data_IF_016880234693
#
_entry.id   IF_016880234693
#
_cell.length_a   1.000
_cell.length_b   1.000
_cell.length_c   1.000
_cell.angle_alpha   90.00
_cell.angle_beta   90.00
_cell.angle_gamma   90.00
#
_symmetry.space_group_name_H-M   'P 1'
#
loop_
_entity.id
_entity.type
_entity.pdbx_description
1 polymer ?
#
# COMPACT_ATOMS: atom_id res chain seq x y z
N UNK A 1 17.29 2.19 10.29
CA UNK A 1 16.16 1.94 10.06
C UNK A 1 15.34 3.03 8.65
N UNK A 2 14.87 2.55 8.46
CA UNK A 2 14.35 2.84 6.74
C UNK A 2 12.67 2.38 7.32
N UNK A 3 12.37 2.08 8.30
CA UNK A 3 10.77 2.15 8.29
C UNK A 3 9.94 3.63 8.94
N UNK A 4 8.84 3.45 7.86
CA UNK A 4 7.87 4.71 8.31
C UNK A 4 6.76 4.36 8.35
N UNK A 5 5.91 4.80 9.25
CA UNK A 5 4.59 4.94 9.45
C UNK A 5 3.67 6.57 9.13
N UNK A 6 2.70 6.23 9.04
CA UNK A 6 1.39 7.69 8.95
C UNK A 6 0.50 6.91 9.73
N UNK A 7 -0.05 7.63 10.77
CA UNK A 7 -1.38 7.35 11.32
C UNK A 7 -2.30 8.95 11.37
N UNK A 8 -3.57 8.31 11.00
CA UNK A 8 -4.42 9.57 11.23
C UNK A 8 -5.93 8.69 11.88
N UNK A 9 -6.08 9.34 13.14
CA UNK A 9 -7.00 8.52 14.35
C UNK A 9 -8.62 8.87 14.10
N UNK A 10 -8.43 10.22 12.84
CA UNK A 10 -9.46 11.05 12.62
C UNK A 10 -9.97 11.74 11.56
N UNK A 11 -9.76 10.43 10.55
CA UNK A 11 -9.72 11.14 9.15
C UNK A 11 -10.73 12.01 8.50
N UNK A 12 -10.28 13.25 7.83
CA UNK A 12 -11.54 14.36 7.58
C UNK A 12 -11.97 14.86 9.17
N UNK A 13 -11.40 14.65 9.85
CA UNK A 13 -11.93 15.12 11.60
C UNK A 13 -13.11 14.49 12.19
N UNK A 14 -13.43 13.36 10.96
CA UNK A 14 -14.45 11.67 11.45
C UNK A 14 -14.01 10.98 12.56
N UNK A 15 -14.90 11.02 13.27
CA UNK A 15 -13.86 9.59 14.59
C UNK A 15 -14.37 8.35 14.13
N UNK A 16 -15.13 8.36 13.29
CA UNK A 16 -16.00 6.90 13.08
C UNK A 16 -14.52 6.46 11.73
N UNK A 17 -13.93 7.21 11.29
CA UNK A 17 -12.60 6.56 9.97
C UNK A 17 -11.50 6.92 10.87
N UNK A 18 -10.51 6.14 10.44
CA UNK A 18 -9.15 5.98 10.51
C UNK A 18 -8.07 5.66 9.23
N UNK A 19 -7.15 5.85 8.99
CA UNK A 19 -5.88 5.62 8.26
C UNK A 19 -4.66 5.37 8.76
N UNK A 20 -4.41 4.18 8.54
CA UNK A 20 -2.99 3.64 9.02
C UNK A 20 -2.37 3.21 7.63
N UNK A 21 -0.52 3.80 7.58
CA UNK A 21 0.50 2.73 6.53
C UNK A 21 1.17 2.77 7.59
N UNK A 22 2.05 1.75 6.96
CA UNK A 22 3.02 1.21 7.20
C UNK A 22 4.33 1.18 6.15
N UNK A 23 5.31 1.55 6.10
CA UNK A 23 6.29 1.09 4.75
C UNK A 23 7.76 0.82 5.15
N UNK A 24 8.18 -0.24 4.83
CA UNK A 24 10.04 -0.88 4.86
C UNK A 24 10.47 -0.40 3.71
N UNK A 25 11.47 0.49 3.62
CA UNK A 25 12.47 1.05 3.05
C UNK A 25 13.10 0.27 2.72
N UNK A 26 13.63 0.56 1.57
CA UNK A 26 15.34 -0.60 1.27
C UNK A 26 16.36 0.46 0.42
N UNK A 27 17.31 0.43 0.69
CA UNK A 27 18.58 1.06 0.00
C UNK A 27 18.68 2.97 -0.13
N UNK A 28 17.45 3.30 1.08
CA UNK A 28 17.60 4.57 1.44
C UNK A 28 16.38 5.06 1.92
N UNK A 29 16.29 6.47 2.26
CA UNK A 29 15.17 6.79 2.77
C UNK A 29 14.23 8.21 1.98
N UNK A 30 14.67 8.10 0.87
CA UNK A 30 13.66 9.34 0.01
C UNK A 30 12.74 9.17 -0.19
N UNK A 31 12.50 7.41 -0.61
CA UNK A 31 11.53 6.68 -1.60
C UNK A 31 10.27 6.30 -0.73
N UNK A 32 11.14 6.04 0.73
CA UNK A 32 10.01 5.79 1.11
C UNK A 32 9.52 7.30 1.73
N UNK A 33 10.39 8.03 2.66
CA UNK A 33 9.67 9.37 3.08
C UNK A 33 8.69 9.98 2.28
N UNK A 34 8.76 10.10 0.54
CA UNK A 34 7.93 10.30 -0.18
C UNK A 34 6.77 9.30 -0.41
N UNK A 35 6.54 8.45 -0.40
CA UNK A 35 5.36 7.33 -0.40
C UNK A 35 4.60 7.49 0.47
N UNK A 36 4.97 7.43 1.67
CA UNK A 36 4.27 8.01 3.31
C UNK A 36 3.37 8.72 3.36
N UNK A 37 4.17 10.16 2.84
CA UNK A 37 3.32 11.49 2.29
C UNK A 37 2.69 11.48 1.45
N UNK A 38 2.66 10.99 0.12
CA UNK A 38 1.78 10.81 -1.15
C UNK A 38 1.01 10.01 -1.12
N UNK A 39 0.80 8.59 -0.62
CA UNK A 39 -0.11 7.65 -1.06
C UNK A 39 -1.34 8.34 0.14
N UNK A 40 -0.83 9.13 0.87
CA UNK A 40 -1.89 9.31 2.26
C UNK A 40 -2.48 10.38 1.59
N UNK A 41 -2.42 11.57 0.90
CA UNK A 41 -2.28 12.21 0.19
C UNK A 41 -3.53 11.98 -1.24
N UNK A 42 -2.83 11.42 -1.71
CA UNK A 42 -3.93 10.42 -3.09
C UNK A 42 -4.67 9.97 -2.33
N UNK A 43 -4.86 9.10 -1.36
CA UNK A 43 -6.02 8.41 -0.97
C UNK A 43 -6.78 9.44 -0.21
N UNK A 44 -6.65 10.19 0.25
CA UNK A 44 -7.53 11.42 0.76
C UNK A 44 -8.16 12.15 -0.23
N UNK A 45 -7.58 12.60 -0.86
CA UNK A 45 -8.23 13.43 -2.05
C UNK A 45 -8.56 12.72 -3.27
N UNK A 46 -8.61 11.49 -3.65
CA UNK A 46 -9.80 10.59 -4.33
C UNK A 46 -10.63 10.23 -3.84
N UNK A 47 -11.20 9.82 -2.41
CA UNK A 47 -11.75 9.33 -1.79
C UNK A 47 -12.69 10.51 -1.56
N UNK A 48 -12.10 11.92 -1.17
CA UNK A 48 -12.94 12.96 -1.48
C UNK A 48 -13.75 12.92 -2.24
N UNK A 49 -13.25 13.00 -3.16
CA UNK A 49 -14.19 13.10 -4.91
C UNK A 49 -15.32 12.07 -4.80
N UNK A 50 -14.86 10.77 -5.06
CA UNK A 50 -15.43 9.48 -5.20
C UNK A 50 -16.37 8.50 -4.04
N UNK A 51 -15.57 8.71 -2.78
CA UNK A 51 -16.11 8.25 -1.36
C UNK A 51 -15.75 6.51 -2.10
N UNK A 52 -15.28 6.48 -2.97
CA UNK A 52 -15.23 4.63 -3.39
C UNK A 52 -13.32 4.57 -2.69
N UNK A 53 -13.53 3.56 -1.57
CA UNK A 53 -12.20 3.42 -0.58
C UNK A 53 -11.34 2.51 -1.34
N UNK A 54 -12.16 1.44 -2.12
CA UNK A 54 -11.29 0.64 -2.79
C UNK A 54 -10.43 1.07 -3.98
N UNK A 55 -11.16 2.16 -4.91
CA UNK A 55 -10.41 2.60 -5.92
C UNK A 55 -9.35 3.76 -5.83
N UNK A 56 -9.71 4.11 -4.43
CA UNK A 56 -8.73 5.27 -3.78
C UNK A 56 -7.57 4.86 -3.40
N UNK A 57 -7.54 3.60 -2.46
CA UNK A 57 -6.29 2.91 -2.19
C UNK A 57 -5.65 2.27 -3.46
N UNK A 58 -6.18 1.92 -4.22
CA UNK A 58 -5.93 1.30 -5.49
C UNK A 58 -4.33 2.35 -6.47
N UNK A 59 -5.97 3.45 -6.79
CA UNK A 59 -5.33 4.50 -7.17
C UNK A 59 -4.02 5.21 -6.37
N UNK A 60 -4.36 5.64 -5.16
CA UNK A 60 -2.28 6.16 -4.46
C UNK A 60 -1.90 4.96 -4.52
N UNK A 61 -1.75 3.86 -4.49
CA UNK A 61 -0.77 3.12 -4.46
C UNK A 61 0.05 3.47 -6.30
N UNK A 62 -0.56 2.95 -6.76
CA UNK A 62 -0.23 3.28 -8.77
C UNK A 62 -0.21 4.44 -9.32
N UNK A 63 -0.51 5.96 -8.77
CA UNK A 63 0.27 6.86 -8.84
C UNK A 63 1.43 7.03 -8.49
N UNK A 64 1.38 7.10 -7.08
CA UNK A 64 2.75 7.42 -6.38
C UNK A 64 3.93 6.45 -7.32
N UNK A 65 3.30 5.33 -7.21
CA UNK A 65 4.90 4.34 -8.11
C UNK A 65 5.41 5.08 -9.69
N UNK A 66 4.30 5.73 -10.21
CA UNK A 66 4.39 6.44 -11.22
C UNK A 66 5.58 7.79 -11.17
N UNK A 67 4.96 8.29 -10.26
CA UNK A 67 5.22 9.44 -9.60
C UNK A 67 6.89 9.05 -9.11
N UNK A 68 7.41 8.13 -8.61
CA UNK A 68 8.92 7.65 -7.76
C UNK A 68 8.99 7.68 -9.20
N UNK A 69 8.64 6.16 -10.17
CA UNK A 69 9.90 6.24 -11.51
C UNK A 69 9.83 7.85 -12.18
N UNK A 70 8.76 8.64 -12.16
CA UNK A 70 9.60 9.72 -12.70
C UNK A 70 10.73 10.54 -12.15
N UNK A 71 10.62 10.33 -10.89
CA UNK A 71 11.76 11.03 -10.33
C UNK A 71 13.17 10.65 -10.38
N UNK A 72 13.18 8.97 -10.05
CA UNK A 72 14.13 8.16 -10.89
C UNK A 72 14.52 8.36 -11.65
N UNK A 73 13.98 8.32 -13.06
CA UNK A 73 14.26 9.21 -14.47
C UNK A 73 14.88 10.25 -14.74
N UNK A 74 14.60 11.12 -13.84
CA UNK A 74 14.92 12.77 -13.73
C UNK A 74 15.87 13.10 -13.05
N UNK A 75 16.19 12.54 -11.92
CA UNK A 75 16.91 13.11 -10.64
C UNK A 75 18.03 12.80 -10.44
N UNK A 76 18.62 11.26 -10.46
CA UNK A 76 19.87 10.49 -10.42
C UNK A 76 19.35 8.92 -10.15
N UNK A 77 20.54 8.05 -10.78
CA UNK A 77 20.68 6.95 -10.66
C UNK A 77 21.07 6.45 -9.00
N UNK A 78 20.59 7.14 -8.13
CA UNK A 78 20.86 7.15 -6.40
C UNK A 78 19.21 6.51 -6.24
N UNK A 79 18.28 6.83 -6.91
CA UNK A 79 16.76 6.65 -6.52
C UNK A 79 16.32 5.69 -7.26
N UNK A 80 17.35 4.83 -8.42
CA UNK A 80 16.86 3.82 -9.39
C UNK A 80 17.32 2.31 -8.04
N UNK A 81 17.94 2.54 -7.14
CA UNK A 81 18.23 1.13 -6.31
C UNK A 81 17.47 1.24 -5.03
N UNK A 82 16.52 2.27 -4.62
CA UNK A 82 15.65 2.21 -3.45
C UNK A 82 14.15 2.03 -4.17
N UNK A 83 13.60 1.18 -2.68
CA UNK A 83 11.90 0.48 -3.35
C UNK A 83 11.60 0.56 -1.55
N UNK A 84 10.42 0.41 -1.47
CA UNK A 84 9.87 0.37 -0.46
C UNK A 84 8.55 -0.85 -0.60
N UNK A 85 8.45 -1.15 0.35
CA UNK A 85 7.17 -1.82 0.85
C UNK A 85 6.14 -1.13 0.97
N UNK A 86 4.88 -1.70 1.28
CA UNK A 86 3.86 -0.58 1.48
C UNK A 86 2.36 -1.66 2.13
N UNK A 87 1.45 -0.83 3.07
CA UNK A 87 0.45 -1.99 3.70
C UNK A 87 -0.09 -0.05 4.03
N UNK A 88 -1.19 -0.23 3.73
CA UNK A 88 -2.01 0.71 3.96
C UNK A 88 -3.75 0.20 4.91
N UNK A 89 -3.91 0.73 5.73
CA UNK A 89 -5.42 0.24 6.16
C UNK A 89 -6.54 1.65 6.64
N UNK A 90 -7.42 1.65 5.56
CA UNK A 90 -8.25 2.57 6.25
C UNK A 90 -10.10 1.04 6.87
N UNK A 91 -9.86 2.38 8.11
CA UNK A 91 -11.31 1.67 9.08
C UNK A 91 -12.17 3.13 9.38
N UNK A 92 -14.05 2.17 8.06
CA UNK A 92 -14.62 3.51 8.45
C UNK A 92 -15.43 2.41 8.85
N UNK A 93 -17.08 3.10 9.04
CA UNK A 93 -18.50 2.71 9.56
C UNK A 93 -19.38 2.63 8.05
N UNK A 94 -20.13 1.14 8.03
CA UNK A 94 -21.00 1.50 6.43
C UNK A 94 -21.90 1.35 7.17
N UNK A 95 -22.94 1.52 6.49
CA UNK A 95 -24.45 0.66 6.65
C UNK A 95 -24.24 -0.49 5.93
N UNK A 96 -24.91 -2.17 6.64
CA UNK A 96 -25.23 -2.64 5.83
C UNK A 96 -26.93 -3.08 5.87
N UNK A 97 -27.28 -3.45 4.91
CA UNK A 97 -28.80 -3.83 4.76
C UNK A 97 -29.82 -4.39 5.92
N UNK A 98 -28.87 -5.77 5.64
CA UNK A 98 -28.76 -6.94 7.07
C UNK A 98 -28.62 -6.31 8.11
N UNK A 99 -27.53 -5.95 8.79
CA UNK A 99 -27.05 -5.98 9.81
C UNK A 99 -26.64 -4.48 10.10
N UNK A 100 -27.11 -3.42 9.62
CA UNK A 100 -26.99 -2.02 10.38
C UNK A 100 -25.26 -1.54 9.93
N UNK A 101 -25.32 -0.82 10.92
CA UNK A 101 -23.82 -0.37 10.99
C UNK A 101 -22.91 -1.08 11.65
N UNK A 102 -22.08 -1.31 10.55
CA UNK A 102 -20.21 -2.30 11.30
C UNK A 102 -19.55 -1.26 10.48
N UNK A 103 -18.64 -1.57 11.60
CA UNK A 103 -17.31 -1.43 11.14
C UNK A 103 -16.86 -1.97 9.98
N UNK A 104 -15.59 -1.38 8.73
CA UNK A 104 -15.36 -2.21 7.77
C UNK A 104 -14.08 -1.99 8.15
N UNK A 105 -13.03 -2.74 7.68
CA UNK A 105 -11.70 -2.82 7.58
C UNK A 105 -11.13 -2.70 6.11
N UNK A 106 -10.58 -1.92 5.51
CA UNK A 106 -9.65 -2.24 4.14
C UNK A 106 -8.22 -2.37 4.29
N UNK A 107 -7.85 -2.91 3.83
CA UNK A 107 -5.82 -3.31 3.35
C UNK A 107 -6.01 -3.13 2.34
N UNK A 108 -4.89 -2.42 1.60
CA UNK A 108 -4.10 -2.56 0.33
C UNK A 108 -2.37 -2.81 0.92
N UNK A 109 -2.19 -3.99 0.20
CA UNK A 109 -0.18 -3.92 0.26
C UNK A 109 0.22 -4.07 -0.82
N UNK A 110 1.55 -3.69 -1.11
CA UNK A 110 2.38 -4.06 -2.19
C UNK A 110 3.92 -4.74 -1.27
N UNK A 111 4.48 -5.61 -1.92
CA UNK A 111 5.40 -6.39 -1.25
C UNK A 111 5.16 -7.00 -0.01
N UNK A 112 6.02 -7.48 0.74
CA UNK A 112 5.49 -8.82 1.91
C UNK A 112 5.71 -8.45 3.25
N UNK A 113 5.02 -6.52 3.63
CA UNK A 113 4.57 -6.20 4.74
C UNK A 113 3.58 -6.54 5.20
N UNK A 114 2.92 -7.26 6.44
CA UNK A 114 1.88 -8.12 7.18
C UNK A 114 0.93 -7.28 8.03
N UNK A 115 -0.62 -7.00 7.28
CA UNK A 115 -1.51 -7.07 7.97
C UNK A 115 -2.33 -8.12 8.55
N UNK A 116 -2.55 -8.36 9.53
CA UNK A 116 -3.09 -9.10 10.99
C UNK A 116 -3.82 -8.46 11.11
N UNK A 117 -5.29 -9.01 11.76
CA UNK A 117 -6.45 -8.94 12.44
C UNK A 117 -6.50 -9.92 13.26
N UNK A 118 -5.95 -9.26 14.98
CA UNK A 118 -6.57 -9.83 16.07
C UNK A 118 -7.96 -10.05 16.63
N UNK A 119 -8.84 -10.68 16.98
CA UNK A 119 -10.04 -10.49 17.54
C UNK A 119 -10.54 -11.84 18.81
N UNK A 120 -11.28 -11.72 19.38
CA UNK A 120 -11.95 -12.76 20.56
C UNK A 120 -11.69 -14.14 19.77
N UNK A 121 -12.43 -14.09 18.18
CA UNK A 121 -12.78 -15.52 17.71
C UNK A 121 -11.11 -15.83 17.02
N UNK A 122 -9.91 -15.04 17.09
CA UNK A 122 -8.96 -15.98 16.42
C UNK A 122 -7.89 -14.50 15.53
N UNK A 123 -7.03 -14.76 14.85
CA UNK A 123 -6.39 -14.47 14.15
C UNK A 123 -6.84 -14.66 12.38
N UNK A 124 -6.82 -13.57 11.94
CA UNK A 124 -7.19 -13.09 10.62
C UNK A 124 -5.87 -12.66 9.79
N UNK A 125 -5.38 -13.09 8.74
CA UNK A 125 -4.38 -12.45 7.59
C UNK A 125 -5.39 -11.92 6.83
N UNK A 126 -4.86 -10.58 6.62
CA UNK A 126 -5.60 -9.31 5.68
C UNK A 126 -4.60 -9.13 4.66
N UNK A 127 -3.70 -9.08 4.25
CA UNK A 127 -2.41 -8.98 3.28
C UNK A 127 -2.15 -10.38 3.00
N UNK A 128 -1.50 -10.40 1.44
CA UNK A 128 -0.92 -11.61 1.23
C UNK A 128 0.73 -10.87 0.55
N UNK A 129 1.63 -11.83 0.79
CA UNK A 129 2.74 -11.30 0.49
C UNK A 129 3.36 -11.44 -1.11
N UNK A 130 3.87 -10.67 -1.17
CA UNK A 130 4.36 -10.11 -2.89
C UNK A 130 5.42 -10.43 -3.12
N UNK A 131 6.06 -11.66 -2.64
CA UNK A 131 7.43 -12.32 -2.75
C UNK A 131 7.71 -13.06 -3.75
N UNK A 132 8.91 -13.27 -3.59
CA UNK A 132 9.32 -14.82 -4.86
C UNK A 132 9.17 -15.95 -4.41
N UNK A 133 9.09 -15.88 -3.44
CA UNK A 133 8.03 -17.31 -2.87
C UNK A 133 6.56 -17.97 -3.00
N UNK A 134 6.23 -16.99 -3.28
CA UNK A 134 4.87 -17.08 -3.88
C UNK A 134 4.35 -17.59 -5.21
N UNK A 135 3.59 -18.74 -5.47
CA UNK A 135 3.65 -19.31 -6.88
C UNK A 135 2.77 -18.09 -8.13
N UNK A 136 1.40 -17.74 -6.86
CA UNK A 136 0.63 -16.85 -7.81
C UNK A 136 1.29 -15.49 -7.80
N UNK A 137 2.61 -15.00 -7.34
CA UNK A 137 3.08 -13.79 -7.73
C UNK A 137 3.81 -13.84 -8.64
N UNK A 138 4.51 -15.03 -8.71
CA UNK A 138 5.74 -15.36 -9.99
C UNK A 138 4.86 -15.21 -11.20
N UNK A 139 3.49 -16.28 -11.02
CA UNK A 139 2.61 -16.41 -12.05
C UNK A 139 2.59 -14.69 -12.85
N UNK A 140 2.12 -14.12 -11.72
CA UNK A 140 1.55 -12.74 -11.76
C UNK A 140 2.90 -11.83 -12.54
N UNK A 141 3.78 -11.89 -12.03
CA UNK A 141 4.98 -11.32 -12.77
C UNK A 141 5.10 -11.37 -13.81
N UNK A 142 5.42 -12.86 -14.03
CA UNK A 142 5.78 -13.46 -15.52
C UNK A 142 4.40 -13.07 -16.47
N UNK A 143 3.31 -13.47 -16.22
CA UNK A 143 2.22 -12.92 -17.48
C UNK A 143 2.48 -11.53 -17.58
N UNK A 144 2.73 -10.76 -16.94
CA UNK A 144 2.86 -8.94 -16.89
C UNK A 144 4.83 -9.12 -17.68
N UNK A 145 5.30 -9.92 -18.01
CA UNK A 145 6.38 -9.56 -18.98
C UNK A 145 7.48 -9.67 -17.99
N UNK A 146 7.47 -9.73 -16.64
CA UNK A 146 8.91 -9.57 -15.31
C UNK A 146 9.34 -11.11 -15.17
N UNK A 147 10.62 -10.79 -15.61
CA UNK A 147 11.53 -11.72 -14.70
C UNK A 147 11.87 -12.35 -14.01
N UNK A 148 12.44 -13.22 -13.07
CA UNK A 148 12.40 -13.60 -11.69
C UNK A 148 14.26 -13.69 -11.61
N UNK A 149 14.99 -13.22 -11.23
CA UNK A 149 16.48 -13.35 -11.00
C UNK A 149 16.67 -13.62 -9.45
N UNK A 150 17.37 -14.25 -8.77
CA UNK A 150 18.10 -13.95 -7.23
C UNK A 150 16.92 -13.06 -6.68
N UNK A 151 15.64 -13.75 -6.54
CA UNK A 151 14.49 -13.77 -5.67
C UNK A 151 14.30 -11.87 -6.19
N UNK A 152 15.12 -11.57 -7.34
CA UNK A 152 14.42 -10.00 -7.78
C UNK A 152 13.32 -10.07 -9.28
N UNK A 153 13.00 -8.79 -9.21
CA UNK A 153 12.03 -8.53 -10.40
C UNK A 153 12.62 -7.86 -11.24
N UNK A 154 13.00 -8.08 -12.86
CA UNK A 154 13.50 -7.49 -13.53
C UNK A 154 12.41 -7.21 -14.63
N UNK A 155 12.47 -6.08 -15.64
CA UNK A 155 11.81 -6.10 -16.85
C UNK A 155 12.33 -5.83 -17.90
N UNK A 156 12.20 -7.40 -19.38
CA UNK A 156 12.69 -6.97 -20.21
C UNK A 156 12.90 -5.16 -21.34
N UNK A 157 13.51 -5.28 -21.53
CA UNK A 157 13.87 -3.75 -22.18
C UNK A 157 13.18 -3.79 -23.48
#
# INVERSE_FOLDING_TARGET
>A
MEDFQKIVDKFNKDPNKAYFSLFDGHGGTEVVEFAKERIYTLFRNHFNETSDVKKSLIYSFEECDKEIQKMSKNNNLKMSNMDSTGTAIFITKENDLLLGIKKVIYCANVGDTRCVLISNSGCKRLSHDHNCNNENEINRIKKKGGNIINDRVYKEN
#
